data_IF_780756588912
#
_entry.id   IF_780756588912
#
_cell.length_a   1.000
_cell.length_b   1.000
_cell.length_c   1.000
_cell.angle_alpha   90.00
_cell.angle_beta   90.00
_cell.angle_gamma   90.00
#
_symmetry.space_group_name_H-M   'P 1'
#
loop_
_entity.id
_entity.type
_entity.pdbx_description
1 polymer ?
#
# COMPACT_ATOMS: atom_id res chain seq x y z
N UNK A 1 -13.72 -0.23 -4.63
CA UNK A 1 -12.67 0.34 -6.13
C UNK A 1 -14.25 0.40 -7.94
N UNK A 2 -15.56 0.41 -7.24
CA UNK A 2 -16.35 0.30 -8.38
C UNK A 2 -16.81 1.60 -7.81
N UNK A 3 -16.94 2.64 -6.77
CA UNK A 3 -17.31 3.58 -6.42
C UNK A 3 -16.66 4.75 -7.32
N UNK A 4 -15.64 4.31 -7.41
CA UNK A 4 -14.35 5.51 -8.53
C UNK A 4 -14.53 5.40 -9.69
N UNK A 5 -15.10 4.09 -10.50
CA UNK A 5 -15.12 3.58 -11.85
C UNK A 5 -16.01 4.03 -11.89
N UNK A 6 -17.80 4.27 -11.33
CA UNK A 6 -18.75 5.01 -11.37
C UNK A 6 -18.97 6.40 -11.70
N UNK A 7 -17.38 6.95 -10.56
CA UNK A 7 -17.16 8.39 -10.23
C UNK A 7 -16.96 8.83 -12.28
N UNK A 8 -15.78 8.17 -12.26
CA UNK A 8 -15.05 8.33 -13.76
C UNK A 8 -16.25 8.23 -14.95
N UNK A 9 -16.83 7.16 -14.70
CA UNK A 9 -18.08 7.09 -16.00
C UNK A 9 -18.90 8.01 -15.92
N UNK A 10 -19.13 8.31 -14.45
CA UNK A 10 -20.29 9.79 -14.22
C UNK A 10 -19.68 11.10 -14.96
N UNK A 11 -18.41 10.99 -14.60
CA UNK A 11 -18.11 12.30 -15.19
C UNK A 11 -17.56 12.50 -16.16
N UNK A 12 -16.89 11.48 -16.91
CA UNK A 12 -17.45 10.90 -18.44
C UNK A 12 -18.24 11.46 -19.56
N UNK A 13 -19.70 10.97 -18.65
CA UNK A 13 -21.31 11.19 -19.63
C UNK A 13 -21.46 12.62 -19.01
N UNK A 14 -21.13 13.23 -17.69
CA UNK A 14 -21.02 14.04 -17.71
C UNK A 14 -20.61 15.37 -18.30
N UNK A 15 -19.30 15.29 -18.49
CA UNK A 15 -18.57 16.09 -19.65
C UNK A 15 -18.84 15.92 -21.58
N UNK A 16 -19.15 14.79 -21.45
CA UNK A 16 -19.46 14.90 -22.97
C UNK A 16 -21.15 15.32 -22.80
N UNK A 17 -22.17 14.85 -22.52
CA UNK A 17 -23.32 15.99 -22.53
C UNK A 17 -23.49 17.32 -22.38
N UNK A 18 -22.21 18.07 -21.21
CA UNK A 18 -22.72 19.14 -21.05
C UNK A 18 -21.51 20.52 -22.01
N UNK A 19 -20.80 19.69 -23.33
CA UNK A 19 -19.43 19.54 -24.14
C UNK A 19 -18.91 21.11 -23.64
N UNK A 20 -18.83 21.52 -21.95
CA UNK A 20 -18.12 22.23 -21.56
C UNK A 20 -16.61 21.83 -21.55
N UNK A 21 -15.31 22.12 -21.52
CA UNK A 21 -14.21 22.15 -21.77
C UNK A 21 -13.95 21.85 -19.80
N UNK A 22 -14.65 22.56 -19.15
CA UNK A 22 -14.13 22.88 -17.94
C UNK A 22 -14.39 20.96 -17.34
N UNK A 23 -15.12 20.50 -17.58
CA UNK A 23 -15.28 18.73 -16.91
C UNK A 23 -14.72 17.87 -17.44
N UNK A 24 -13.88 18.01 -18.64
CA UNK A 24 -13.12 17.22 -19.53
C UNK A 24 -11.63 17.57 -19.17
N UNK A 25 -11.30 18.85 -18.40
CA UNK A 25 -10.47 18.98 -17.54
C UNK A 25 -10.27 18.56 -16.43
N UNK A 26 -11.21 18.37 -15.92
CA UNK A 26 -11.43 18.26 -14.64
C UNK A 26 -11.30 16.47 -14.26
N UNK A 27 -11.95 15.48 -15.67
CA UNK A 27 -11.93 14.02 -15.66
C UNK A 27 -10.43 13.86 -16.10
N UNK A 28 -9.66 14.72 -16.75
CA UNK A 28 -8.11 14.32 -17.29
C UNK A 28 -7.04 14.68 -16.07
N UNK A 29 -7.63 15.25 -14.73
CA UNK A 29 -6.79 15.49 -13.69
C UNK A 29 -6.82 14.34 -13.29
N UNK A 30 -8.22 13.98 -12.35
CA UNK A 30 -8.78 12.92 -11.90
C UNK A 30 -8.14 12.08 -12.71
N UNK A 31 -7.78 11.35 -13.61
CA UNK A 31 -7.53 10.27 -14.13
C UNK A 31 -5.66 9.91 -14.37
N UNK A 32 -5.56 11.45 -14.98
CA UNK A 32 -4.34 11.57 -14.48
C UNK A 32 -3.43 10.98 -13.33
N UNK A 33 -4.38 12.09 -12.12
CA UNK A 33 -4.11 11.58 -10.49
C UNK A 33 -3.57 10.18 -10.41
N UNK A 34 -4.80 9.63 -10.64
CA UNK A 34 -5.49 7.89 -10.48
C UNK A 34 -4.02 7.44 -10.99
N UNK A 35 -3.84 7.64 -12.49
CA UNK A 35 -3.06 6.53 -12.73
C UNK A 35 -1.48 6.65 -12.17
N UNK A 36 -1.05 8.20 -12.02
CA UNK A 36 0.06 8.81 -11.46
C UNK A 36 0.49 7.81 -10.22
N UNK A 37 -0.98 7.82 -9.22
CA UNK A 37 -0.74 7.51 -7.81
C UNK A 37 -0.39 6.00 -7.66
N UNK A 38 -1.23 5.43 -8.64
CA UNK A 38 -1.32 4.11 -8.87
C UNK A 38 0.44 3.18 -9.30
N UNK A 39 1.22 4.38 -10.14
CA UNK A 39 2.38 3.84 -10.98
C UNK A 39 3.38 3.94 -10.28
N UNK A 40 2.96 5.55 -8.99
CA UNK A 40 4.34 5.62 -7.61
C UNK A 40 3.63 4.50 -6.50
N UNK A 41 2.56 4.42 -6.44
CA UNK A 41 2.61 3.04 -5.36
C UNK A 41 3.15 1.87 -5.68
N UNK A 42 2.83 1.40 -6.94
CA UNK A 42 3.52 0.13 -7.53
C UNK A 42 4.82 -0.07 -7.71
N UNK A 43 5.69 1.23 -8.24
CA UNK A 43 6.94 1.20 -8.26
C UNK A 43 7.98 1.66 -6.41
N UNK A 44 7.09 2.19 -6.07
CA UNK A 44 7.81 2.41 -4.62
C UNK A 44 7.90 1.26 -4.14
N UNK A 45 6.91 0.15 -4.20
CA UNK A 45 6.66 -1.25 -3.82
C UNK A 45 7.58 -1.66 -3.70
N UNK A 46 8.02 -1.71 -5.17
CA UNK A 46 8.88 -3.04 -5.78
C UNK A 46 10.18 -2.08 -5.31
N UNK A 47 10.53 -1.28 -4.53
CA UNK A 47 11.95 -0.52 -4.15
C UNK A 47 11.99 -0.97 -2.40
N UNK A 48 10.99 -1.74 -2.12
CA UNK A 48 10.84 -2.03 -0.15
C UNK A 48 11.78 -2.91 -0.22
N UNK A 49 12.61 -2.71 0.32
CA UNK A 49 13.59 -4.02 0.97
C UNK A 49 12.78 -3.92 2.38
N UNK A 50 12.81 -5.63 2.92
CA UNK A 50 13.04 -5.66 4.60
C UNK A 50 13.22 -6.82 4.85
N UNK A 51 13.91 -7.37 6.43
CA UNK A 51 14.93 -8.23 6.46
C UNK A 51 13.66 -9.00 7.85
N UNK A 52 14.20 -9.71 7.89
CA UNK A 52 13.42 -10.34 9.60
C UNK A 52 14.98 -11.03 10.29
N UNK A 53 15.24 -10.29 11.58
CA UNK A 53 16.43 -10.92 12.44
C UNK A 53 15.40 -11.78 13.11
N UNK A 54 16.15 -12.86 13.66
CA UNK A 54 15.18 -14.00 14.72
C UNK A 54 16.07 -14.86 15.16
N UNK A 55 16.54 -15.29 16.88
CA UNK A 55 17.05 -16.14 17.23
C UNK A 55 16.94 -17.99 16.80
N UNK A 56 18.10 -18.36 15.76
CA UNK A 56 17.48 -19.81 15.40
C UNK A 56 16.83 -20.46 16.60
N UNK A 57 17.26 -20.55 17.69
CA UNK A 57 16.61 -21.21 18.39
C UNK A 57 16.40 -20.09 20.03
N UNK A 58 15.34 -20.90 19.97
CA UNK A 58 14.90 -20.16 22.23
C UNK A 58 14.59 -21.31 23.25
N UNK A 59 14.61 -21.04 24.18
CA UNK A 59 14.05 -22.60 25.17
C UNK A 59 12.67 -22.05 25.00
N UNK A 60 11.99 -23.21 25.94
CA UNK A 60 10.48 -22.87 26.39
C UNK A 60 10.58 -21.98 27.58
N UNK A 61 9.35 -20.99 27.50
CA UNK A 61 9.28 -19.95 28.49
C UNK A 61 10.55 -18.21 28.61
N UNK A 62 11.29 -18.69 27.24
CA UNK A 62 12.22 -17.78 27.34
C UNK A 62 11.96 -16.92 26.22
N UNK A 63 12.06 -15.73 26.02
CA UNK A 63 11.63 -14.22 25.56
C UNK A 63 12.48 -14.03 24.20
N UNK A 64 12.17 -14.46 23.18
CA UNK A 64 13.18 -14.35 22.25
C UNK A 64 12.72 -12.60 21.37
N UNK A 65 13.52 -11.96 21.09
CA UNK A 65 13.21 -10.43 20.10
C UNK A 65 13.43 -11.03 18.70
N UNK A 66 12.47 -10.35 18.03
CA UNK A 66 12.12 -10.40 16.55
C UNK A 66 12.54 -9.08 15.95
N UNK A 67 13.72 -8.60 15.51
CA UNK A 67 13.91 -7.29 14.69
C UNK A 67 13.46 -7.54 12.93
N UNK A 68 12.79 -6.52 12.80
CA UNK A 68 12.09 -6.31 11.62
C UNK A 68 12.61 -4.84 10.88
N UNK A 69 13.33 -4.71 9.83
CA UNK A 69 13.92 -3.96 9.80
C UNK A 69 13.38 -3.56 7.79
N UNK A 70 12.69 -2.28 7.71
CA UNK A 70 12.31 -2.13 6.36
C UNK A 70 12.98 -1.00 6.02
N UNK A 71 13.25 -1.13 4.86
CA UNK A 71 13.85 0.32 4.46
C UNK A 71 13.36 0.29 3.23
N UNK A 72 12.82 1.69 2.54
CA UNK A 72 12.73 2.30 1.16
C UNK A 72 13.64 2.50 0.73
N UNK A 73 14.31 1.95 -0.20
CA UNK A 73 15.12 2.21 -1.19
C UNK A 73 15.15 3.15 -2.56
N UNK A 74 13.86 3.13 -2.51
CA UNK A 74 13.26 4.28 -3.83
C UNK A 74 13.47 5.75 -3.59
N UNK A 75 13.80 6.43 -4.75
CA UNK A 75 13.40 8.41 -4.51
C UNK A 75 12.00 8.86 -3.66
N UNK A 76 10.92 7.99 -3.83
CA UNK A 76 9.59 8.57 -3.57
C UNK A 76 9.18 7.53 -2.46
N UNK A 77 8.62 8.52 -1.34
CA UNK A 77 7.89 8.10 -0.27
C UNK A 77 6.82 7.19 -0.36
N UNK A 78 6.86 6.17 0.47
CA UNK A 78 5.90 5.16 0.23
C UNK A 78 4.67 5.58 1.82
N UNK A 79 3.79 6.16 1.46
CA UNK A 79 2.74 6.25 2.38
C UNK A 79 1.96 5.33 2.60
N UNK A 80 1.35 4.94 3.79
CA UNK A 80 0.47 4.13 4.84
C UNK A 80 0.75 2.91 4.29
N UNK A 81 2.01 2.63 4.75
CA UNK A 81 3.00 1.08 4.90
C UNK A 81 2.26 0.29 5.83
N UNK A 82 1.71 -0.85 5.90
CA UNK A 82 1.53 -1.50 7.02
C UNK A 82 1.83 -2.32 6.80
N UNK A 83 2.82 -3.60 7.78
CA UNK A 83 3.48 -4.67 8.21
C UNK A 83 2.51 -5.02 9.06
N UNK A 84 2.77 -6.77 8.27
CA UNK A 84 2.03 -7.54 9.06
C UNK A 84 2.66 -9.01 9.29
N UNK A 85 3.21 -8.97 10.21
CA UNK A 85 4.10 -10.80 10.62
C UNK A 85 2.80 -11.32 11.34
N UNK A 86 3.18 -13.28 10.76
CA UNK A 86 2.60 -14.18 11.29
C UNK A 86 3.35 -14.81 12.41
N UNK A 87 2.41 -15.26 13.46
CA UNK A 87 3.52 -15.46 14.75
C UNK A 87 3.19 -17.21 14.40
N UNK A 88 3.78 -18.31 14.17
CA UNK A 88 3.57 -19.71 14.67
C UNK A 88 3.07 -19.80 15.72
N UNK A 89 2.03 -21.19 15.58
CA UNK A 89 1.47 -21.68 16.43
C UNK A 89 2.23 -21.73 18.09
N UNK A 90 3.54 -22.58 17.43
CA UNK A 90 4.10 -22.55 18.78
C UNK A 90 4.77 -21.29 20.04
N UNK A 91 4.73 -20.32 19.41
CA UNK A 91 5.01 -19.41 19.84
C UNK A 91 3.36 -18.37 20.47
N UNK A 92 2.86 -19.08 20.30
CA UNK A 92 1.42 -18.11 20.54
C UNK A 92 1.04 -18.51 21.95
N UNK A 93 1.63 -19.05 22.94
CA UNK A 93 0.52 -19.61 24.10
C UNK A 93 1.79 -19.04 25.19
N UNK A 94 1.65 -18.01 25.38
CA UNK A 94 2.66 -17.39 26.47
C UNK A 94 2.37 -18.40 27.93
N UNK A 95 3.34 -19.29 28.53
CA UNK A 95 2.68 -20.05 29.75
C UNK A 95 2.24 -18.86 30.65
N UNK A 96 1.24 -19.03 31.24
CA UNK A 96 0.58 -18.50 32.13
C UNK A 96 1.15 -18.79 33.97
#
# INVERSE_FOLDING_TARGET
MNDLFWLILLLFVVAAALRNELFFYLLYVVVGLQLLARFWLRRSAKRLAWRRSAPTAAFPGERAEVAIEVQNTGLLPLPWLTLTESIPAGLRNPPT
#
